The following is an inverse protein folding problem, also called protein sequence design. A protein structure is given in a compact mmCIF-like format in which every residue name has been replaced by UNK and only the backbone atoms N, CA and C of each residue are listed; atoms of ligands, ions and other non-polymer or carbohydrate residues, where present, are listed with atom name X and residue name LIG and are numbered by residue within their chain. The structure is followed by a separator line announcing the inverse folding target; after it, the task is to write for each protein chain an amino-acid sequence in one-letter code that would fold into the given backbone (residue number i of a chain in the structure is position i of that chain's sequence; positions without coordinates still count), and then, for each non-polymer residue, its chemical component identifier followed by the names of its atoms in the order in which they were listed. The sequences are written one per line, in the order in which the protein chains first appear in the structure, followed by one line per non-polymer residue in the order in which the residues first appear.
data_IF_617895308463
#
_entry.id   IF_617895308463
#
_cell.length_a   1.000
_cell.length_b   1.000
_cell.length_c   1.000
_cell.angle_alpha   90.00
_cell.angle_beta   90.00
_cell.angle_gamma   90.00
#
_symmetry.space_group_name_H-M   'P 1'
#
loop_
_entity.id
_entity.type
_entity.pdbx_description
1 polymer ?
#
# COMPACT_ATOMS: atom_id res chain seq x y z
N UNK A 1 -42.31 18.68 -2.38
CA UNK A 1 -40.91 19.33 -2.68
C UNK A 1 -39.91 19.06 -1.78
N UNK A 2 -39.37 17.60 -1.69
CA UNK A 2 -38.59 17.37 -0.35
C UNK A 2 -37.45 16.28 -1.30
N UNK A 3 -36.91 16.79 -2.52
CA UNK A 3 -36.04 16.16 -3.29
C UNK A 3 -34.77 16.58 -2.59
N UNK A 4 -33.65 15.41 -1.91
CA UNK A 4 -32.57 15.72 -0.94
C UNK A 4 -32.93 15.71 0.49
N UNK A 5 -33.54 14.95 0.90
CA UNK A 5 -32.50 14.80 2.48
C UNK A 5 -32.24 13.25 2.81
N UNK A 6 -31.03 13.32 3.34
CA UNK A 6 -30.73 11.88 3.68
C UNK A 6 -31.15 11.33 4.59
N UNK A 7 -31.44 10.24 4.37
CA UNK A 7 -32.84 9.48 5.54
C UNK A 7 -31.69 8.94 6.15
N UNK A 8 -31.80 8.79 7.67
CA UNK A 8 -30.98 8.63 8.75
C UNK A 8 -31.20 6.87 8.46
N UNK A 9 -30.45 6.22 9.07
CA UNK A 9 -29.91 5.05 9.34
C UNK A 9 -31.86 4.41 9.91
N UNK A 10 -31.92 3.31 9.19
CA UNK A 10 -33.27 2.86 9.41
C UNK A 10 -33.63 1.37 8.81
N UNK A 11 -34.40 0.46 9.29
CA UNK A 11 -34.55 -0.75 9.22
C UNK A 11 -34.64 -1.29 7.57
N UNK A 12 -34.64 -0.09 6.52
CA UNK A 12 -34.46 -0.55 4.96
C UNK A 12 -33.01 -0.01 4.79
N UNK A 13 -32.71 0.94 5.45
CA UNK A 13 -31.26 1.61 4.89
C UNK A 13 -30.53 1.46 6.38
N UNK A 14 -29.43 0.28 6.22
CA UNK A 14 -28.72 0.50 7.47
C UNK A 14 -27.69 1.94 7.97
N UNK A 15 -26.98 1.94 6.66
CA UNK A 15 -26.15 3.11 6.83
C UNK A 15 -26.84 4.51 6.43
N UNK A 16 -28.39 4.30 5.85
CA UNK A 16 -29.17 5.66 5.82
C UNK A 16 -28.64 6.03 4.04
N UNK A 17 -29.20 7.00 3.49
CA UNK A 17 -29.20 7.18 2.51
C UNK A 17 -27.81 8.53 2.56
N UNK A 18 -27.51 8.44 1.18
CA UNK A 18 -26.81 9.72 0.70
C UNK A 18 -27.56 11.29 0.17
N UNK A 19 -26.78 12.23 -0.14
CA UNK A 19 -27.69 13.37 -0.60
C UNK A 19 -28.28 13.26 -2.06
N UNK A 20 -28.29 12.33 -2.56
CA UNK A 20 -28.91 11.70 -3.28
C UNK A 20 -29.95 10.88 -3.75
N UNK A 21 -30.50 10.35 -2.03
CA UNK A 21 -31.38 9.33 -1.61
C UNK A 21 -30.48 7.60 -2.15
N UNK A 22 -29.74 7.54 -2.26
CA UNK A 22 -28.99 6.25 -3.01
C UNK A 22 -28.57 5.70 -1.64
N UNK A 23 -29.08 4.02 -1.48
CA UNK A 23 -28.21 3.50 -0.39
C UNK A 23 -27.08 3.51 0.00
N UNK A 24 -26.77 4.07 1.32
CA UNK A 24 -25.11 4.23 1.20
C UNK A 24 -24.19 3.21 1.95
N UNK A 25 -24.86 1.84 2.24
CA UNK A 25 -24.36 0.52 2.47
C UNK A 25 -23.96 -0.08 1.68
N UNK A 26 -24.35 0.01 0.60
CA UNK A 26 -24.11 -0.38 -1.15
C UNK A 26 -23.50 0.47 -1.56
N UNK A 27 -23.29 2.18 -1.26
CA UNK A 27 -22.17 2.74 -2.00
C UNK A 27 -20.60 2.06 -1.33
N UNK A 28 -20.74 2.45 0.28
CA UNK A 28 -19.05 1.82 1.24
C UNK A 28 -18.95 1.00 0.83
N UNK A 29 -19.64 -0.36 0.55
CA UNK A 29 -19.23 -1.92 0.37
C UNK A 29 -18.58 -1.86 -1.03
N UNK A 30 -19.22 -1.80 -2.11
CA UNK A 30 -18.36 -1.25 -3.17
C UNK A 30 -17.16 -0.61 -3.30
N UNK A 31 -17.44 0.74 -2.49
CA UNK A 31 -15.81 1.60 -2.82
C UNK A 31 -14.97 0.75 -1.93
N UNK A 32 -15.10 0.02 -0.92
CA UNK A 32 -14.57 -1.03 -0.10
C UNK A 32 -13.79 -1.87 -0.78
N UNK A 33 -14.61 -2.83 -1.87
CA UNK A 33 -14.07 -3.37 -2.68
C UNK A 33 -13.06 -2.87 -3.70
N UNK A 34 -13.14 -1.68 -4.27
CA UNK A 34 -12.38 -0.90 -5.01
C UNK A 34 -10.94 -0.55 -4.55
N UNK A 35 -11.05 -0.27 -2.92
CA UNK A 35 -9.81 0.53 -2.38
C UNK A 35 -9.52 -0.78 -1.88
N UNK A 36 -9.47 -1.89 -1.41
CA UNK A 36 -9.07 -3.10 -1.35
C UNK A 36 -8.13 -3.80 -2.71
N UNK A 37 -8.92 -3.85 -3.64
CA UNK A 37 -8.53 -4.06 -5.23
C UNK A 37 -7.40 -3.47 -5.41
N UNK A 38 -7.12 -2.16 -5.35
CA UNK A 38 -6.26 -1.29 -5.49
C UNK A 38 -4.36 -1.68 -4.76
N UNK A 39 -5.31 -1.55 -3.07
CA UNK A 39 -4.21 -1.79 -2.67
C UNK A 39 -3.43 -3.20 -2.11
N UNK A 40 -4.41 -4.32 -2.53
CA UNK A 40 -3.74 -5.15 -2.99
C UNK A 40 -3.09 -5.53 -4.26
N UNK A 41 -3.30 -5.14 -5.73
CA UNK A 41 -2.38 -4.63 -6.76
C UNK A 41 -1.47 -4.07 -6.48
N UNK A 42 -1.22 -2.60 -5.53
CA UNK A 42 0.36 -2.52 -5.12
C UNK A 42 0.73 -2.54 -4.20
N UNK A 43 0.43 -3.00 -2.87
CA UNK A 43 1.17 -4.53 -2.42
C UNK A 43 2.46 -5.01 -2.95
N UNK A 44 1.79 -5.79 -3.72
CA UNK A 44 2.18 -6.99 -5.01
C UNK A 44 3.05 -6.34 -5.66
N UNK A 45 2.51 -5.53 -6.40
CA UNK A 45 3.36 -4.98 -6.90
C UNK A 45 4.84 -4.17 -7.00
N UNK A 46 4.72 -3.46 -5.80
CA UNK A 46 5.73 -3.03 -5.07
C UNK A 46 7.03 -4.06 -4.11
N UNK A 47 6.20 -5.39 -3.92
CA UNK A 47 6.77 -5.69 -2.99
C UNK A 47 8.14 -7.07 -4.41
N UNK A 48 6.87 -7.42 -5.11
CA UNK A 48 8.10 -8.00 -6.57
C UNK A 48 8.93 -6.99 -6.84
N UNK A 49 8.54 -6.15 -7.46
CA UNK A 49 9.74 -5.39 -7.34
C UNK A 49 11.00 -4.60 -6.61
N UNK A 50 10.44 -4.21 -5.47
CA UNK A 50 11.12 -3.98 -3.90
C UNK A 50 12.36 -5.08 -3.71
N UNK A 51 11.92 -6.33 -3.73
CA UNK A 51 12.21 -7.70 -3.57
C UNK A 51 13.52 -7.30 -4.34
N UNK A 52 13.03 -7.77 -5.40
CA UNK A 52 14.05 -8.35 -6.89
C UNK A 52 14.95 -7.34 -6.67
N UNK A 53 14.92 -5.85 -6.98
CA UNK A 53 15.61 -4.80 -6.80
C UNK A 53 16.50 -4.62 -5.97
N UNK A 54 16.03 -4.93 -4.28
CA UNK A 54 16.48 -4.59 -3.49
C UNK A 54 17.59 -5.87 -3.40
N UNK A 55 17.29 -6.81 -3.51
CA UNK A 55 17.97 -7.75 -3.61
C UNK A 55 19.34 -7.53 -4.29
N UNK A 56 19.74 -7.43 -5.49
CA UNK A 56 20.39 -6.57 -6.05
C UNK A 56 21.17 -5.62 -6.01
N UNK A 57 20.75 -4.54 -5.25
CA UNK A 57 20.90 -3.82 -4.71
C UNK A 57 22.11 -3.39 -3.40
N UNK A 58 21.40 -4.41 -2.53
CA UNK A 58 22.10 -4.89 -1.03
C UNK A 58 23.55 -5.85 -1.43
N UNK A 59 23.26 -6.61 -2.58
CA UNK A 59 24.31 -7.31 -2.74
C UNK A 59 25.87 -7.12 -3.27
N UNK A 60 25.11 -6.01 -4.43
CA UNK A 60 26.04 -5.87 -5.63
C UNK A 60 26.72 -4.40 -5.11
N UNK A 61 27.90 -4.24 -5.14
CA UNK A 61 28.50 -3.44 -4.20
C UNK A 61 28.70 -1.84 -4.91
N UNK A 62 28.92 -2.41 -6.46
CA UNK A 62 29.14 -1.03 -7.55
C UNK A 62 28.24 -0.40 -7.26
N UNK A 63 26.70 -0.96 -7.81
CA UNK A 63 25.25 -0.94 -7.90
C UNK A 63 24.94 0.41 -6.50
N UNK A 64 25.04 -0.13 -5.37
CA UNK A 64 24.91 0.98 -4.31
C UNK A 64 24.59 1.96 -4.55
N UNK A 65 25.99 2.68 -4.58
CA UNK A 65 25.76 4.05 -4.78
C UNK A 65 25.12 4.73 -5.41
N UNK A 66 25.00 3.54 -6.60
CA UNK A 66 23.60 4.31 -8.07
C UNK A 66 22.16 4.58 -7.36
N UNK A 67 22.05 3.23 -6.87
CA UNK A 67 20.35 2.91 -5.98
C UNK A 67 20.46 4.02 -4.78
N UNK A 68 21.31 4.48 -4.11
CA UNK A 68 21.18 5.20 -2.84
C UNK A 68 21.10 6.62 -3.15
N UNK A 69 21.82 7.01 -4.27
CA UNK A 69 21.42 8.57 -4.74
C UNK A 69 20.39 8.53 -5.65
N UNK A 70 19.70 7.40 -6.41
CA UNK A 70 18.59 7.32 -6.73
C UNK A 70 17.10 7.71 -5.89
N UNK A 71 17.19 6.60 -4.84
CA UNK A 71 16.41 6.67 -3.50
C UNK A 71 16.20 8.02 -2.93
N UNK A 72 17.70 8.50 -2.53
CA UNK A 72 17.43 10.13 -1.99
C UNK A 72 17.16 11.33 -2.95
N UNK A 73 17.21 11.12 -3.86
CA UNK A 73 16.68 11.72 -5.23
C UNK A 73 15.23 11.71 -4.97
N UNK A 74 14.73 10.77 -5.20
CA UNK A 74 13.27 9.86 -4.84
C UNK A 74 12.51 10.72 -3.91
N UNK A 75 13.12 10.19 -2.63
CA UNK A 75 12.58 10.58 -1.55
C UNK A 75 12.66 12.30 -1.06
N UNK A 76 13.60 12.54 -1.27
CA UNK A 76 13.04 13.99 -0.78
C UNK A 76 12.08 14.62 -1.52
N UNK A 77 11.51 14.60 -2.44
CA UNK A 77 10.43 15.11 -3.21
C UNK A 77 9.34 14.37 -2.46
N UNK A 78 8.04 15.04 -2.14
CA UNK A 78 6.61 14.79 -1.28
C UNK A 78 6.26 13.82 -2.88
N UNK A 79 5.86 12.41 -1.68
CA UNK A 79 5.13 11.47 -2.72
C UNK A 79 3.60 12.23 -3.11
N UNK A 80 3.10 12.97 -2.40
CA UNK A 80 1.80 13.70 -3.22
C UNK A 80 1.73 14.56 -3.79
N UNK A 81 3.31 15.21 -4.35
CA UNK A 81 3.90 15.95 -5.69
C UNK A 81 3.62 15.04 -6.63
N UNK A 82 4.65 13.97 -6.74
CA UNK A 82 4.35 13.17 -8.00
C UNK A 82 3.28 12.65 -8.27
N UNK A 83 2.65 12.30 -7.32
CA UNK A 83 1.11 11.64 -7.37
C UNK A 83 -0.15 12.91 -8.54
N UNK A 84 0.27 14.15 -8.12
CA UNK A 84 -0.37 14.98 -8.58
C UNK A 84 0.01 15.24 -9.98
N UNK A 85 1.22 15.42 -10.34
CA UNK A 85 1.64 15.39 -11.41
C UNK A 85 1.33 14.57 -12.35
N UNK A 86 1.59 13.24 -11.93
CA UNK A 86 0.88 12.36 -12.81
C UNK A 86 -0.71 12.55 -13.32
N UNK A 87 -1.23 12.67 -12.31
CA UNK A 87 -2.69 12.77 -12.50
C UNK A 87 -3.49 14.01 -13.40
N UNK A 88 -2.62 14.90 -13.00
CA UNK A 88 -2.29 15.91 -13.89
C UNK A 88 -1.95 15.72 -15.65
N UNK A 89 -1.31 15.31 -16.10
CA UNK A 89 -0.81 14.60 -17.22
C UNK A 89 -1.08 13.91 -17.82
N UNK A 90 -1.48 12.48 -17.21
CA UNK A 90 -1.52 11.31 -17.86
C UNK A 90 -3.15 11.26 -17.19
N UNK A 91 -3.93 11.74 -16.11
CA UNK A 91 -5.38 11.74 -16.02
C UNK A 91 -5.66 11.02 -14.74
N UNK A 92 -6.73 10.65 -14.36
CA UNK A 92 -6.88 10.07 -13.24
C UNK A 92 -7.71 8.67 -13.84
N UNK A 93 -7.47 7.41 -13.34
CA UNK A 93 -7.92 6.05 -13.13
C UNK A 93 -7.75 5.25 -12.71
N UNK A 94 -8.26 4.55 -12.20
CA UNK A 94 -7.46 2.83 -11.43
C UNK A 94 -6.31 2.59 -12.04
N UNK A 95 -6.45 2.48 -12.91
CA UNK A 95 -5.13 1.51 -13.73
C UNK A 95 -3.91 2.46 -13.37
N UNK A 96 -4.25 3.90 -13.88
CA UNK A 96 -2.79 4.96 -13.79
C UNK A 96 -2.25 5.40 -12.03
N UNK A 97 -3.25 5.39 -11.54
CA UNK A 97 -2.99 5.13 -9.62
C UNK A 97 -2.34 4.27 -9.28
N UNK A 98 -2.34 3.10 -9.81
CA UNK A 98 -2.16 1.68 -9.33
C UNK A 98 -0.97 1.38 -10.01
N UNK A 99 -0.46 2.00 -11.00
CA UNK A 99 0.84 2.02 -11.68
C UNK A 99 1.82 3.04 -11.36
N UNK A 100 1.07 3.90 -10.79
CA UNK A 100 2.19 5.22 -10.45
C UNK A 100 2.36 4.94 -8.89
N UNK A 101 1.28 4.56 -8.11
CA UNK A 101 2.03 3.85 -7.13
C UNK A 101 3.09 3.08 -6.89
N UNK A 102 3.27 2.06 -7.50
CA UNK A 102 3.84 1.24 -7.75
C UNK A 102 5.22 1.52 -8.09
N UNK A 103 5.05 2.49 -9.01
CA UNK A 103 6.29 2.94 -10.00
C UNK A 103 7.31 3.97 -9.08
N UNK A 104 6.65 4.33 -7.91
CA UNK A 104 7.09 4.91 -6.78
C UNK A 104 7.85 4.54 -5.50
N UNK A 105 6.53 3.61 -5.16
CA UNK A 105 6.20 2.96 -3.97
C UNK A 105 7.38 1.49 -3.59
N UNK A 106 7.78 1.20 -5.27
CA UNK A 106 8.83 -0.17 -5.15
C UNK A 106 10.23 0.37 -4.21
N UNK A 107 10.63 1.51 -4.42
CA UNK A 107 11.60 2.10 -3.65
C UNK A 107 11.78 1.70 -2.38
N UNK A 108 11.18 2.06 -1.86
CA UNK A 108 10.67 2.00 -0.08
C UNK A 108 11.21 0.26 0.67
N UNK A 109 10.19 -0.72 -0.35
CA UNK A 109 10.82 -2.11 -0.41
C UNK A 109 12.04 -2.42 -0.28
N UNK A 110 12.64 -1.88 -1.79
CA UNK A 110 13.84 -2.20 -1.99
C UNK A 110 15.02 -1.72 -1.11
N UNK A 111 14.75 -0.56 -0.60
CA UNK A 111 16.19 0.02 0.26
C UNK A 111 15.85 -0.79 2.02
N UNK A 112 14.57 -1.34 2.45
CA UNK A 112 14.71 -2.23 3.40
C UNK A 112 15.09 -3.47 3.30
N UNK A 113 14.77 -3.88 1.90
CA UNK A 113 15.49 -5.39 1.98
C UNK A 113 16.88 -5.28 1.41
N UNK A 114 17.35 -4.20 0.84
CA UNK A 114 18.90 -3.71 0.43
C UNK A 114 19.60 -4.09 2.04
N UNK A 115 18.84 -3.17 3.30
CA UNK A 115 19.44 -2.74 4.50
C UNK A 115 19.43 -4.59 4.84
N UNK A 116 19.17 -4.83 4.96
CA UNK A 116 19.18 -6.52 5.36
C UNK A 116 20.44 -7.47 5.06
N UNK A 117 20.24 -7.24 2.88
CA UNK A 117 20.84 -7.88 2.65
C UNK A 117 22.36 -7.62 3.12
N UNK A 118 22.55 -6.39 3.86
CA UNK A 118 23.45 -5.77 4.36
C UNK A 118 23.89 -6.68 5.42
N UNK A 119 22.88 -6.68 6.59
CA UNK A 119 23.45 -7.66 7.51
C UNK A 119 23.92 -8.95 7.26
N UNK A 120 23.20 -9.82 6.11
CA UNK A 120 23.74 -11.02 5.83
C UNK A 120 24.27 -11.69 4.87
N UNK A 121 25.23 -10.86 3.44
CA UNK A 121 25.71 -10.88 2.83
C UNK A 121 27.29 -11.18 3.06
N UNK A 122 27.63 -10.58 3.99
CA UNK A 122 29.02 -11.15 4.65
C UNK A 122 29.02 -11.77 5.60
N UNK A 123 28.02 -12.23 6.15
CA UNK A 123 28.33 -13.67 6.80
C UNK A 123 29.11 -14.83 6.77
N UNK A 124 29.77 -15.48 7.48
CA UNK A 124 30.52 -16.73 7.35
C UNK A 124 30.09 -17.45 6.24
N UNK A 125 28.91 -18.15 6.49
CA UNK A 125 28.36 -19.22 5.17
C UNK A 125 28.47 -18.45 4.17
N UNK A 126 27.85 -17.36 3.60
CA UNK A 126 28.13 -16.72 2.56
C UNK A 126 29.42 -16.42 2.00
N UNK A 127 29.95 -16.13 2.91
CA UNK A 127 31.68 -16.08 2.24
C UNK A 127 31.86 -17.18 2.12
N UNK A 128 32.12 -18.43 2.55
CA UNK A 128 32.05 -19.66 2.24
C UNK A 128 31.64 -20.38 0.85
N UNK A 129 30.21 -19.62 1.03
CA UNK A 129 29.31 -20.07 -0.49
C UNK A 129 30.45 -19.48 -1.69
N UNK A 130 30.63 -18.37 -1.76
CA UNK A 130 31.51 -17.39 -2.56
C UNK A 130 32.57 -18.31 -2.72
N UNK A 131 33.66 -18.53 -1.85
CA UNK A 131 34.63 -19.20 -1.88
C UNK A 131 34.82 -20.73 -2.62
N UNK A 132 33.64 -21.62 -2.81
CA UNK A 132 32.90 -22.17 -3.17
C UNK A 132 32.56 -22.20 -4.27
N UNK A 133 31.99 -21.01 -5.39
CA UNK A 133 31.83 -20.23 -6.45
C UNK A 133 30.23 -20.73 -6.96
N UNK A 134 29.82 -20.70 -5.71
CA UNK A 134 28.20 -20.24 -5.70
C UNK A 134 28.11 -19.38 -6.45
N UNK A 135 27.09 -19.54 -7.93
CA UNK A 135 26.37 -18.36 -8.39
C UNK A 135 25.43 -17.47 -7.58
N UNK A 136 25.54 -15.92 -7.82
CA UNK A 136 25.04 -14.78 -7.20
C UNK A 136 23.48 -15.20 -6.92
N UNK A 137 22.81 -15.60 -7.77
CA UNK A 137 21.17 -15.73 -7.66
C UNK A 137 21.06 -16.84 -6.65
N UNK A 138 22.09 -17.88 -6.92
CA UNK A 138 22.05 -18.92 -5.74
C UNK A 138 21.48 -18.52 -4.59
N UNK A 139 23.09 -17.59 -3.75
CA UNK A 139 22.79 -17.02 -2.57
C UNK A 139 22.43 -16.21 -2.45
N UNK A 140 21.82 -15.14 -3.13
CA UNK A 140 20.61 -14.45 -2.77
C UNK A 140 19.28 -15.30 -2.29
N UNK A 141 18.41 -16.45 -3.44
CA UNK A 141 17.48 -16.88 -3.12
C UNK A 141 17.49 -18.01 -2.24
N UNK A 142 18.73 -18.82 -2.00
CA UNK A 142 18.81 -19.84 -0.96
C UNK A 142 19.59 -19.37 0.38
N UNK A 143 20.16 -18.41 0.38
CA UNK A 143 20.93 -18.52 1.44
C UNK A 143 20.54 -16.90 2.25
N UNK A 144 20.40 -15.92 1.02
CA UNK A 144 19.13 -14.76 1.81
C UNK A 144 18.02 -14.62 2.06
N UNK A 145 17.44 -14.91 0.97
CA UNK A 145 16.11 -14.54 0.77
C UNK A 145 14.73 -15.03 2.10
N UNK A 146 15.68 -16.36 2.56
CA UNK A 146 14.84 -16.90 3.62
C UNK A 146 14.69 -16.63 5.30
N UNK A 147 15.44 -15.68 5.12
CA UNK A 147 15.25 -14.93 6.09
C UNK A 147 15.19 -13.60 6.39
N UNK A 148 14.74 -13.01 5.15
CA UNK A 148 13.77 -11.81 5.03
C UNK A 148 12.35 -11.77 4.68
N UNK A 149 11.72 -13.37 4.25
CA UNK A 149 10.56 -13.75 4.07
C UNK A 149 9.39 -12.99 5.48
N UNK A 150 9.58 -13.36 6.36
CA UNK A 150 9.18 -12.47 7.63
C UNK A 150 8.65 -11.26 7.56
N UNK A 151 10.04 -10.28 7.61
CA UNK A 151 9.94 -9.04 6.73
C UNK A 151 9.01 -8.64 5.84
N UNK A 152 9.28 -9.27 4.77
CA UNK A 152 8.54 -9.14 3.53
C UNK A 152 6.99 -8.73 3.81
N UNK A 153 6.90 -10.11 4.41
CA UNK A 153 5.62 -10.41 4.23
C UNK A 153 4.95 -9.29 5.03
N UNK A 154 5.39 -8.58 6.72
CA UNK A 154 4.80 -8.01 7.52
C UNK A 154 4.89 -6.62 6.51
N UNK A 155 6.14 -6.16 6.12
CA UNK A 155 5.75 -4.89 5.16
C UNK A 155 4.86 -5.06 4.07
N UNK A 156 4.15 -6.14 3.49
CA UNK A 156 4.00 -6.26 2.32
C UNK A 156 2.33 -6.14 3.34
N UNK A 157 2.01 -6.80 3.81
CA UNK A 157 0.64 -6.60 4.84
C UNK A 157 0.64 -4.92 5.56
N UNK A 158 1.21 -4.44 5.92
CA UNK A 158 0.90 -3.05 6.20
C UNK A 158 1.36 -2.09 4.72
N UNK A 159 1.49 -3.00 3.89
CA UNK A 159 1.42 -1.74 2.80
C UNK A 159 -0.06 -1.62 2.29
N UNK A 160 -0.83 -2.61 2.36
CA UNK A 160 -2.46 -2.48 2.18
C UNK A 160 -3.15 -1.14 2.76
N UNK A 161 -3.21 -0.97 4.25
CA UNK A 161 -3.73 0.22 4.74
C UNK A 161 -3.47 1.44 4.64
N UNK A 162 -1.83 1.66 4.33
CA UNK A 162 -0.97 2.16 4.20
C UNK A 162 -1.38 3.03 2.37
N UNK A 163 -1.33 2.05 1.62
CA UNK A 163 -1.98 2.30 0.38
C UNK A 163 -3.73 3.00 0.37
N UNK A 164 -4.14 2.69 1.00
CA UNK A 164 -5.68 2.92 0.93
C UNK A 164 -5.92 4.16 2.01
N UNK A 165 -5.02 4.61 3.15
CA UNK A 165 -4.81 6.15 3.44
C UNK A 165 -4.21 7.02 2.49
N UNK A 166 -2.87 6.63 1.80
CA UNK A 166 -2.71 7.59 0.60
C UNK A 166 -3.71 7.81 -0.34
N UNK A 167 -4.53 6.72 -0.63
CA UNK A 167 -5.01 7.11 -1.97
C UNK A 167 -6.62 8.16 -1.51
N UNK A 168 -6.81 7.71 0.02
CA UNK A 168 -8.16 8.40 0.63
C UNK A 168 -7.85 9.80 0.61
N UNK A 169 -6.16 9.90 0.93
CA UNK A 169 -5.86 11.49 0.94
C UNK A 169 -5.67 12.33 -0.17
N UNK A 170 -5.31 11.37 -1.39
CA UNK A 170 -5.09 11.90 -2.79
C UNK A 170 -6.50 12.02 -3.28
N UNK A 171 -7.81 10.98 -3.02
CA UNK A 171 -9.09 11.78 -3.26
C UNK A 171 -9.36 12.91 -2.68
N UNK A 172 -9.25 13.10 -1.64
CA UNK A 172 -9.63 14.19 -0.52
C UNK A 172 -9.10 15.47 -0.66
N UNK A 173 -8.04 15.07 -1.59
CA UNK A 173 -7.32 16.37 -2.51
C UNK A 173 -8.27 17.03 -3.91
N UNK A 174 -9.02 15.59 -4.25
CA UNK A 174 -9.23 16.25 -5.70
C UNK A 174 -8.54 15.47 -6.95
N UNK A 175 -7.28 14.81 -6.80
CA UNK A 175 -6.74 14.05 -7.39
C UNK A 175 -6.56 12.33 -7.07
N UNK A 176 -7.90 11.72 -6.70
CA UNK A 176 -7.72 10.47 -6.53
C UNK A 176 -8.33 9.50 -8.17
N UNK A 177 -9.03 9.00 -7.52
CA UNK A 177 -9.52 7.54 -8.87
C UNK A 177 -10.48 8.26 -9.82
N UNK A 178 -10.97 9.11 -9.86
CA UNK A 178 -11.88 9.74 -10.66
C UNK A 178 -13.09 9.56 -10.07
N UNK A 179 -14.43 10.53 -10.81
CA UNK A 179 -15.52 10.51 -10.04
C UNK A 179 -15.88 8.76 -10.46
N UNK A 180 -16.01 8.36 -11.19
CA UNK A 180 -16.34 7.38 -11.90
C UNK A 180 -15.90 5.87 -11.21
N UNK A 181 -15.05 5.71 -10.76
CA UNK A 181 -14.47 5.12 -9.31
C UNK A 181 -14.72 5.39 -8.22
N UNK A 182 -15.59 4.60 -7.55
CA UNK A 182 -15.92 4.73 -5.79
C UNK A 182 -15.16 4.15 -5.33
N UNK A 183 -14.11 4.88 -4.07
CA UNK A 183 -13.17 4.43 -3.38
C UNK A 183 -14.10 5.21 -2.01
N UNK A 184 -13.19 4.34 -0.79
CA UNK A 184 -13.28 4.98 0.20
C UNK A 184 -12.99 6.16 0.12
N UNK A 185 -11.66 6.99 -0.17
CA UNK A 185 -11.05 8.24 -0.18
C UNK A 185 -12.57 8.52 -0.49
N UNK A 186 -12.77 8.99 -2.00
CA UNK A 186 -13.55 9.41 -2.69
C UNK A 186 -15.21 9.51 -1.99
N UNK A 187 -15.25 8.68 -1.20
CA UNK A 187 -16.58 8.94 -0.75
C UNK A 187 -16.67 9.66 1.10
N UNK A 188 -15.30 9.36 1.47
CA UNK A 188 -15.09 10.40 2.63
C UNK A 188 -14.77 12.12 1.80
N UNK A 189 -14.25 12.16 0.55
CA UNK A 189 -14.11 13.67 -0.12
C UNK A 189 -15.45 14.12 0.08
N UNK A 190 -16.09 13.30 -0.37
CA UNK A 190 -17.68 13.97 -0.79
C UNK A 190 -18.58 14.19 0.25
N UNK A 191 -18.27 13.27 1.56
CA UNK A 191 -19.26 13.68 2.51
C UNK A 191 -18.62 15.10 3.72
N UNK A 192 -17.21 15.12 3.53
CA UNK A 192 -17.07 16.23 4.12
C UNK A 192 -17.64 17.76 4.71
N UNK A 193 -18.66 18.19 3.32
CA UNK A 193 -19.30 19.26 3.12
C UNK A 193 -20.65 18.53 4.08
N UNK A 194 -20.77 17.89 4.27
CA UNK A 194 -21.96 17.55 5.53
C UNK A 194 -22.06 16.86 6.68
N UNK A 195 -20.38 16.97 6.78
CA UNK A 195 -19.92 16.01 8.14
C UNK A 195 -20.53 16.76 9.39
N UNK A 196 -21.43 17.89 9.48
CA UNK A 196 -22.07 18.70 10.56
C UNK A 196 -23.76 18.45 10.72
N UNK A 197 -23.95 18.00 9.89
CA UNK A 197 -25.35 17.76 9.19
C UNK A 197 -25.66 16.57 9.27
N UNK A 198 -24.79 15.69 9.06
CA UNK A 198 -24.98 13.94 9.11
C UNK A 198 -23.59 13.04 9.34
N UNK A 199 -22.99 13.12 10.67
CA UNK A 199 -21.94 12.89 10.84
C UNK A 199 -21.97 11.23 10.39
N UNK A 200 -22.93 10.47 10.32
CA UNK A 200 -23.27 9.00 9.96
C UNK A 200 -21.92 8.92 8.60
N UNK A 201 -22.37 9.53 8.08
CA UNK A 201 -21.64 9.39 6.32
C UNK A 201 -20.18 9.16 6.61
N UNK A 202 -19.74 9.70 7.50
CA UNK A 202 -17.79 9.97 7.70
C UNK A 202 -17.91 9.17 8.88
N UNK A 203 -18.86 8.52 9.49
CA UNK A 203 -18.24 7.29 10.29
C UNK A 203 -18.26 6.15 9.95
N UNK A 204 -19.43 5.82 8.80
CA UNK A 204 -19.52 4.43 8.74
C UNK A 204 -18.24 3.92 7.83
N UNK A 205 -17.60 5.11 7.11
CA UNK A 205 -16.21 4.25 5.63
C UNK A 205 -15.49 4.20 6.55
N UNK A 206 -14.74 5.38 7.61
CA UNK A 206 -13.92 5.90 8.71
C UNK A 206 -13.91 4.27 9.61
N UNK A 207 -14.95 4.16 10.03
CA UNK A 207 -14.70 2.93 10.56
C UNK A 207 -14.16 1.23 10.32
N UNK A 208 -14.50 1.55 8.45
CA UNK A 208 -15.00 0.27 7.58
C UNK A 208 -12.83 0.51 7.46
N UNK A 209 -12.04 1.40 7.34
CA UNK A 209 -11.11 1.51 7.24
C UNK A 209 -9.74 1.54 8.42
N UNK A 210 -10.81 2.22 9.29
CA UNK A 210 -9.86 1.29 10.82
C UNK A 210 -9.97 -0.16 10.77
N UNK A 211 -11.33 -0.66 10.20
CA UNK A 211 -11.03 -1.93 10.51
C UNK A 211 -10.66 -3.07 9.71
N UNK A 212 -10.51 -2.55 8.79
CA UNK A 212 -9.13 -2.83 7.40
C UNK A 212 -7.91 -2.78 8.14
N UNK A 213 -7.38 -1.42 8.77
CA UNK A 213 -5.99 -1.16 8.75
C UNK A 213 -5.59 -2.27 10.36
N UNK A 214 -6.32 -2.40 11.14
CA UNK A 214 -5.99 -3.15 11.99
C UNK A 214 -6.13 -4.83 11.89
N UNK A 215 -6.99 -5.39 10.69
CA UNK A 215 -7.05 -6.68 10.64
C UNK A 215 -5.73 -6.96 9.98
N UNK A 216 -4.96 -6.06 8.70
CA UNK A 216 -3.82 -6.06 8.12
C UNK A 216 -3.01 -5.91 8.92
N UNK A 217 -3.13 -5.10 9.85
CA UNK A 217 -1.49 -4.89 10.79
C UNK A 217 -1.29 -6.39 12.00
N UNK A 218 -2.79 -6.66 12.22
CA UNK A 218 -2.39 -8.20 12.93
C UNK A 218 -2.16 -8.93 12.64
N UNK A 219 -2.47 -9.09 11.05
CA UNK A 219 -2.70 -10.70 9.99
C UNK A 219 -0.98 -10.35 9.80
N UNK A 220 -0.53 -9.34 9.58
CA UNK A 220 0.51 -9.11 8.90
C UNK A 220 1.34 -9.43 9.91
N UNK A 221 1.80 -8.97 11.54
CA UNK A 221 2.58 -9.39 12.45
C UNK A 221 2.22 -11.04 12.44
N UNK A 222 1.10 -11.82 12.70
CA UNK A 222 1.11 -13.51 13.05
C UNK A 222 1.52 -13.72 12.08
N UNK A 223 1.29 -13.84 10.34
CA UNK A 223 2.28 -14.23 9.16
C UNK A 223 3.57 -13.71 9.72
N UNK A 224 4.41 -12.79 9.67
CA UNK A 224 5.95 -13.03 10.27
C UNK A 224 6.37 -13.50 10.90
N UNK A 225 5.55 -13.53 12.00
CA UNK A 225 6.21 -14.26 13.24
C UNK A 225 6.20 -15.94 13.08
N UNK A 226 5.20 -16.00 12.32
CA UNK A 226 4.84 -18.29 11.82
C UNK A 226 5.87 -17.96 10.34
N UNK A 227 6.50 -16.71 9.76
CA UNK A 227 7.67 -16.85 8.99
C UNK A 227 9.00 -17.15 9.76
N UNK A 228 8.86 -16.27 10.71
CA UNK A 228 10.12 -16.16 11.43
C UNK A 228 11.22 -17.66 11.63
N UNK A 229 12.26 -17.96 10.81
CA UNK A 229 12.72 -19.37 11.12
C UNK A 229 13.57 -18.80 12.58
N UNK A 230 13.65 -17.94 13.22
CA UNK A 230 14.16 -18.02 14.81
C UNK A 230 13.31 -18.66 15.79
N UNK A 231 11.32 -18.91 15.20
CA UNK A 231 10.96 -19.22 16.28
C UNK A 231 10.68 -21.22 15.75
N UNK A 232 11.09 -21.30 15.16
CA UNK A 232 11.12 -23.35 15.10
C UNK A 232 12.39 -23.99 15.12
N UNK A 233 12.97 -23.32 15.99
CA UNK A 233 14.65 -23.62 16.39
C UNK A 233 14.35 -23.95 17.99
#
# INVERSE_FOLDING_TARGET
SDVCSSDLPNSEYWFGTDNLGRDYWCQVWYATQVSIRLALIVAVGESILGVIIGLIWGYVRKLDRFFTELYNLIDNVPYIIYMTLIALVVGQSFTIMAVSMIAIGWLVMARRVRNMVFMFRDREYNLASRCLGTPLWRVLTKNILPYLVSVIILRMALSIPATINLESTLSYLGIGLGIETPSLGLILSKVRGFFLDYPYLLVFPASIVSIISISFYIMGNAFSDAADPRNHV
#
